data_IF_931778261305
#
_entry.id   IF_931778261305
#
_cell.length_a   1.000
_cell.length_b   1.000
_cell.length_c   1.000
_cell.angle_alpha   90.00
_cell.angle_beta   90.00
_cell.angle_gamma   90.00
#
_symmetry.space_group_name_H-M   'P 1'
#
loop_
_entity.id
_entity.type
_entity.pdbx_description
1 polymer ?
#
# COMPACT_ATOMS: atom_id res chain seq x y z
N UNK A 1 24.27 -28.94 -7.68
CA UNK A 1 24.17 -28.09 -6.87
C UNK A 1 23.62 -26.86 -7.82
N UNK A 2 21.95 -26.89 -8.10
CA UNK A 2 21.48 -25.85 -8.84
C UNK A 2 21.25 -24.57 -7.65
N UNK A 3 22.53 -23.58 -7.86
CA UNK A 3 22.09 -22.25 -6.97
C UNK A 3 20.61 -21.47 -7.71
N UNK A 4 19.76 -21.66 -7.04
CA UNK A 4 18.77 -20.61 -7.17
C UNK A 4 19.45 -19.03 -7.16
N UNK A 5 19.44 -18.61 -8.25
CA UNK A 5 19.46 -16.89 -8.66
C UNK A 5 17.95 -16.14 -8.62
N UNK A 6 18.32 -15.18 -7.84
CA UNK A 6 17.62 -13.59 -8.10
C UNK A 6 16.36 -14.10 -6.80
N UNK A 7 15.83 -13.14 -6.48
CA UNK A 7 16.12 -11.76 -6.11
C UNK A 7 16.59 -11.23 -4.71
N UNK A 8 17.40 -11.14 -4.04
CA UNK A 8 17.65 -9.77 -2.96
C UNK A 8 17.05 -8.61 -3.23
N UNK A 9 15.62 -8.24 -2.65
CA UNK A 9 15.20 -7.40 -2.44
C UNK A 9 16.44 -6.24 -2.16
N UNK A 10 16.89 -5.20 -2.93
CA UNK A 10 17.05 -3.99 -2.43
C UNK A 10 16.47 -3.38 -1.57
N UNK A 11 16.45 -3.90 -0.45
CA UNK A 11 15.52 -3.19 0.46
C UNK A 11 16.06 -1.67 0.15
N UNK A 12 14.96 -0.76 -0.26
CA UNK A 12 15.62 0.66 -0.74
C UNK A 12 15.28 0.80 1.00
N UNK A 13 16.48 1.94 1.67
CA UNK A 13 16.65 2.71 3.23
C UNK A 13 15.41 3.65 3.28
N UNK A 14 14.39 3.98 2.47
CA UNK A 14 13.20 4.65 2.82
C UNK A 14 12.51 4.11 3.62
N UNK A 15 12.01 4.99 5.17
CA UNK A 15 11.13 4.61 5.43
C UNK A 15 9.85 4.17 5.02
N UNK A 16 9.17 3.25 5.57
CA UNK A 16 7.98 2.60 5.16
C UNK A 16 6.82 3.59 4.91
N UNK A 17 5.89 3.57 4.13
CA UNK A 17 5.19 4.66 4.04
C UNK A 17 3.94 4.33 4.81
N UNK A 18 3.51 5.05 5.76
CA UNK A 18 2.18 4.90 6.61
C UNK A 18 0.99 5.70 6.44
N UNK A 19 -0.26 4.84 6.36
CA UNK A 19 -1.58 5.06 6.13
C UNK A 19 -2.63 4.77 7.17
N UNK A 20 -3.40 5.39 7.25
CA UNK A 20 -4.55 4.78 7.67
C UNK A 20 -5.97 4.92 6.97
N UNK A 21 -7.05 4.10 7.43
CA UNK A 21 -8.20 4.06 6.82
C UNK A 21 -9.29 5.14 7.77
N UNK A 22 -10.42 5.05 6.62
CA UNK A 22 -11.90 5.76 7.43
C UNK A 22 -11.93 5.25 8.86
N UNK A 23 -11.35 4.15 9.32
CA UNK A 23 -12.06 3.39 10.71
C UNK A 23 -10.90 3.29 11.30
N UNK A 24 -9.84 4.41 11.15
CA UNK A 24 -8.24 4.89 11.99
C UNK A 24 -7.14 3.00 11.82
N UNK A 25 -7.72 1.99 11.31
CA UNK A 25 -6.91 0.96 10.83
C UNK A 25 -5.44 1.78 10.26
N UNK A 26 -4.52 1.35 11.19
CA UNK A 26 -2.94 1.66 10.65
C UNK A 26 -2.66 0.52 9.78
N UNK A 27 -1.57 1.04 8.41
CA UNK A 27 -0.90 0.47 7.77
C UNK A 27 0.20 0.93 8.03
N UNK A 28 0.99 -0.19 7.25
CA UNK A 28 3.02 0.41 7.43
C UNK A 28 3.39 -0.67 5.76
N UNK A 29 3.69 0.00 4.80
CA UNK A 29 3.96 -0.61 3.47
C UNK A 29 5.83 -0.22 3.58
N UNK A 30 6.14 -1.36 2.71
CA UNK A 30 7.74 -1.20 2.09
C UNK A 30 7.44 -0.07 1.17
N UNK A 31 8.48 1.32 1.21
CA UNK A 31 8.30 2.18 0.17
C UNK A 31 8.26 1.78 -1.14
N UNK A 32 9.34 0.70 -1.97
CA UNK A 32 9.18 -0.32 -3.18
C UNK A 32 7.77 -0.64 -3.15
N UNK A 33 7.26 -1.07 -2.45
CA UNK A 33 5.85 -1.46 -2.67
C UNK A 33 4.58 -0.80 -3.31
N UNK A 34 5.25 0.83 -2.81
CA UNK A 34 4.41 1.45 -2.97
C UNK A 34 4.82 2.61 -3.57
N UNK A 35 5.48 2.61 -4.65
CA UNK A 35 5.70 4.01 -5.27
C UNK A 35 4.89 4.39 -6.09
N UNK A 36 4.20 3.74 -6.75
CA UNK A 36 2.92 4.53 -7.46
C UNK A 36 2.17 4.28 -7.07
N UNK A 37 0.59 4.68 -7.38
CA UNK A 37 -0.86 4.65 -6.47
C UNK A 37 -1.17 3.00 -7.14
N UNK A 38 -0.98 2.57 -8.01
CA UNK A 38 -1.27 1.41 -8.81
C UNK A 38 -0.80 0.29 -7.46
N UNK A 39 0.65 0.50 -7.44
CA UNK A 39 1.36 -0.52 -6.65
C UNK A 39 0.71 -0.55 -5.22
N UNK A 40 0.58 1.07 -5.06
CA UNK A 40 -0.24 0.88 -3.09
C UNK A 40 -1.60 0.23 -3.53
N UNK A 41 -2.55 0.48 -4.37
CA UNK A 41 -3.83 -0.14 -4.13
C UNK A 41 -3.38 -1.78 -4.43
N UNK A 42 -2.73 -2.14 -4.96
CA UNK A 42 -2.32 -3.54 -5.07
C UNK A 42 -2.09 -4.14 -3.74
N UNK A 43 -1.12 -3.18 -2.75
CA UNK A 43 -0.39 -3.33 -1.10
C UNK A 43 -1.83 -3.53 -0.78
N UNK A 44 -3.01 -2.20 -0.85
CA UNK A 44 -4.26 -2.62 0.19
C UNK A 44 -5.01 -4.02 -0.08
N UNK A 45 -5.14 -3.90 -1.20
CA UNK A 45 -6.00 -5.09 -2.14
C UNK A 45 -5.29 -6.27 -1.08
N UNK A 46 -4.17 -6.92 -1.58
CA UNK A 46 -3.61 -7.85 -1.07
C UNK A 46 -3.80 -8.16 0.54
N UNK A 47 -3.85 -7.12 1.51
CA UNK A 47 -4.44 -6.96 2.65
C UNK A 47 -5.77 -7.64 3.14
N UNK A 48 -6.27 -7.19 2.45
CA UNK A 48 -7.90 -7.26 2.90
C UNK A 48 -8.87 -9.15 1.49
N UNK A 49 -7.61 -9.70 0.92
CA UNK A 49 -8.49 -10.58 0.24
C UNK A 49 -8.86 -11.75 1.52
N UNK A 50 -8.49 -12.04 2.06
CA UNK A 50 -8.83 -12.68 3.59
C UNK A 50 -10.84 -12.40 3.52
N UNK A 51 -11.20 -11.13 3.75
CA UNK A 51 -12.06 -10.54 4.67
C UNK A 51 -13.09 -10.37 3.91
N UNK A 52 -14.17 -11.57 4.14
CA UNK A 52 -15.58 -11.94 3.65
C UNK A 52 -16.19 -10.74 3.27
N UNK A 53 -16.62 -9.86 4.08
CA UNK A 53 -17.46 -8.86 3.91
C UNK A 53 -16.73 -8.03 3.36
N UNK A 54 -15.84 -7.15 3.48
CA UNK A 54 -14.73 -5.84 3.36
C UNK A 54 -13.72 -6.19 1.88
N UNK A 55 -13.38 -7.68 1.97
CA UNK A 55 -12.45 -7.59 0.98
C UNK A 55 -13.02 -7.49 -0.37
N UNK A 56 -14.35 -7.93 -0.71
CA UNK A 56 -14.96 -7.68 -2.03
C UNK A 56 -15.08 -6.02 -2.29
N UNK A 57 -15.52 -5.53 -1.65
CA UNK A 57 -15.69 -3.74 -1.71
C UNK A 57 -14.48 -3.47 -1.58
N UNK A 58 -13.01 -3.84 -1.42
CA UNK A 58 -11.55 -3.31 -1.35
C UNK A 58 -11.32 -3.75 -2.34
N UNK A 59 -11.60 -4.99 -3.34
CA UNK A 59 -10.88 -5.84 -4.74
C UNK A 59 -11.23 -4.41 -5.58
N UNK A 60 -12.98 -3.95 -5.43
CA UNK A 60 -13.62 -2.96 -6.54
C UNK A 60 -12.77 -1.72 -6.56
N UNK A 61 -12.22 -1.55 -5.63
CA UNK A 61 -11.79 -0.05 -5.34
C UNK A 61 -12.26 0.68 -4.74
N UNK A 62 -13.57 0.08 -3.53
CA UNK A 62 -14.10 0.83 -2.82
C UNK A 62 -13.44 1.15 -1.36
N UNK A 63 -12.37 2.20 -1.30
CA UNK A 63 -11.87 1.99 -0.17
C UNK A 63 -11.23 3.65 -0.32
N UNK A 64 -10.93 4.63 0.74
CA UNK A 64 -10.23 5.45 1.02
C UNK A 64 -8.75 5.18 1.85
N UNK A 65 -8.18 6.12 1.31
CA UNK A 65 -6.72 5.97 2.23
C UNK A 65 -6.65 7.77 3.15
N UNK A 66 -6.43 7.71 3.99
CA UNK A 66 -5.95 9.16 4.59
C UNK A 66 -4.62 8.62 5.28
N UNK A 67 -3.99 10.41 4.97
CA UNK A 67 -2.58 10.48 5.52
C UNK A 67 -2.55 10.37 6.89
N UNK A 68 -1.50 11.13 7.18
CA UNK A 68 -0.63 10.74 8.77
C UNK A 68 -1.71 11.87 9.23
N UNK A 69 -2.11 13.31 8.46
CA UNK A 69 -3.12 14.44 8.90
C UNK A 69 -4.62 13.94 8.81
N UNK A 70 -5.27 12.94 8.27
CA UNK A 70 -6.19 12.29 8.27
C UNK A 70 -7.14 13.11 6.74
N UNK A 71 -6.26 13.58 5.81
CA UNK A 71 -6.69 14.12 4.61
C UNK A 71 -6.70 12.52 3.36
N UNK A 72 -8.24 12.78 3.27
CA UNK A 72 -8.18 11.50 1.73
C UNK A 72 -6.85 11.69 0.84
N UNK A 73 -6.36 10.44 0.46
CA UNK A 73 -5.02 10.57 -0.77
C UNK A 73 -5.80 9.98 -1.88
N UNK A 74 -5.77 10.69 -3.12
CA UNK A 74 -5.54 10.23 -4.24
C UNK A 74 -4.50 9.93 -4.97
N UNK A 75 -4.53 9.48 -6.53
CA UNK A 75 -3.60 9.06 -7.39
C UNK A 75 -3.20 10.52 -7.92
N UNK A 76 -3.71 11.60 -7.50
CA UNK A 76 -3.49 12.80 -8.26
C UNK A 76 -2.05 13.21 -7.10
N UNK A 77 -1.98 13.20 -5.72
CA UNK A 77 -1.60 13.62 -5.20
C UNK A 77 -0.60 12.52 -4.65
N UNK A 78 -0.35 11.50 -5.16
CA UNK A 78 0.07 10.57 -4.24
C UNK A 78 1.70 10.94 -4.67
N UNK A 79 2.28 10.99 -5.89
CA UNK A 79 3.87 11.06 -6.31
C UNK A 79 4.63 12.69 -5.57
N UNK A 80 3.26 13.53 -4.46
CA UNK A 80 4.04 14.62 -4.06
C UNK A 80 4.38 14.02 -2.14
N UNK A 81 3.37 12.97 -1.91
CA UNK A 81 3.46 12.25 -0.96
C UNK A 81 4.81 11.20 -0.99
N UNK A 82 4.64 10.60 -1.85
CA UNK A 82 6.10 9.43 -1.91
C UNK A 82 7.03 9.79 -2.30
N UNK A 83 8.04 10.25 -1.80
CA UNK A 83 9.58 10.86 -1.80
C UNK A 83 10.51 10.48 -1.44
#
# INVERSE_FOLDING_TARGET
MVGSISAATIEDEREPLKFSDEFGRKFSFPFNACRTWEQMQASVKRVFVGLQVIGPLVQDGLFDILDPNGDIVGPDDWDSIVR
#
